data_IF_694866368146
#
_entry.id   IF_694866368146
#
_cell.length_a   1.000
_cell.length_b   1.000
_cell.length_c   1.000
_cell.angle_alpha   90.00
_cell.angle_beta   90.00
_cell.angle_gamma   90.00
#
_symmetry.space_group_name_H-M   'P 1'
#
loop_
_entity.id
_entity.type
_entity.pdbx_description
1 polymer ?
#
# COMPACT_ATOMS: atom_id res chain seq x y z
N UNK A 1 -3.55 19.76 -20.23
CA UNK A 1 -2.92 19.56 -19.55
C UNK A 1 -4.15 18.47 -18.84
N UNK A 2 -3.70 17.51 -18.50
CA UNK A 2 -4.61 16.13 -17.63
C UNK A 2 -4.40 16.55 -16.49
N UNK A 3 -5.24 16.52 -15.96
CA UNK A 3 -5.56 16.76 -14.20
C UNK A 3 -5.39 15.50 -13.64
N UNK A 4 -4.36 14.75 -13.86
CA UNK A 4 -4.15 13.83 -12.77
C UNK A 4 -4.24 13.66 -11.52
N UNK A 5 -5.78 12.87 -11.02
CA UNK A 5 -6.30 13.33 -9.45
C UNK A 5 -7.79 12.82 -9.22
N UNK A 6 -8.37 12.67 -10.01
CA UNK A 6 -10.01 12.63 -9.48
C UNK A 6 -10.84 11.31 -10.38
N UNK A 7 -10.14 9.91 -9.77
CA UNK A 7 -10.43 8.26 -9.93
C UNK A 7 -10.58 8.19 -8.43
N UNK A 8 -10.44 8.35 -7.33
CA UNK A 8 -11.18 7.37 -6.33
C UNK A 8 -12.22 8.11 -5.49
N UNK A 9 -13.03 7.31 -5.14
CA UNK A 9 -14.24 7.75 -3.80
C UNK A 9 -14.13 7.45 -2.87
N UNK A 10 -14.64 7.94 -1.81
CA UNK A 10 -14.12 7.63 -0.79
C UNK A 10 -14.84 6.41 -0.46
N UNK A 11 -15.67 5.68 -1.06
CA UNK A 11 -16.27 4.38 -0.82
C UNK A 11 -15.03 3.79 -1.47
N UNK A 12 -14.13 4.22 -2.41
CA UNK A 12 -12.98 2.76 -2.92
C UNK A 12 -11.96 2.89 -1.77
N UNK A 13 -11.58 3.87 -1.04
CA UNK A 13 -11.16 4.17 0.41
C UNK A 13 -11.21 3.06 1.46
N UNK A 14 -12.41 3.35 1.52
CA UNK A 14 -13.27 2.60 2.55
C UNK A 14 -13.21 1.41 2.66
N UNK A 15 -13.55 0.69 1.23
CA UNK A 15 -13.31 -0.94 0.44
C UNK A 15 -12.15 -1.56 1.06
N UNK A 16 -10.63 -0.24 0.17
CA UNK A 16 -9.00 -0.74 0.60
C UNK A 16 -9.33 -0.91 2.05
N UNK A 17 -9.55 0.46 3.07
CA UNK A 17 -9.28 -0.02 4.48
C UNK A 17 -10.13 -1.42 5.39
N UNK A 18 -11.40 -1.84 4.73
CA UNK A 18 -11.72 -2.82 5.20
C UNK A 18 -11.13 -3.98 4.57
N UNK A 19 -10.91 -4.19 3.72
CA UNK A 19 -9.72 -5.18 2.71
C UNK A 19 -8.38 -5.23 3.70
N UNK A 20 -7.80 -4.11 4.05
CA UNK A 20 -6.63 -4.34 4.45
C UNK A 20 -6.95 -4.93 6.07
N UNK A 21 -7.71 -4.38 7.33
CA UNK A 21 -8.00 -4.49 8.01
C UNK A 21 -8.44 -6.62 8.00
N UNK A 22 -9.43 -6.64 7.31
CA UNK A 22 -9.44 -8.34 7.01
C UNK A 22 -8.18 -8.97 6.46
N UNK A 23 -6.89 -8.83 6.29
CA UNK A 23 -5.85 -9.19 5.97
C UNK A 23 -5.69 -10.03 6.73
N UNK A 24 -5.87 -9.78 7.99
CA UNK A 24 -4.97 -10.29 9.70
C UNK A 24 -5.21 -11.82 9.75
N UNK A 25 -6.72 -11.79 9.55
CA UNK A 25 -7.94 -12.92 10.17
C UNK A 25 -7.87 -13.86 8.77
N UNK A 26 -6.99 -13.84 7.73
CA UNK A 26 -7.02 -15.22 6.46
C UNK A 26 -5.83 -15.88 6.93
N UNK A 27 -5.53 -17.29 6.49
CA UNK A 27 -4.45 -17.89 6.64
C UNK A 27 -3.48 -17.99 5.93
N UNK A 28 -2.48 -16.71 5.75
CA UNK A 28 -1.25 -17.16 5.04
C UNK A 28 -0.45 -16.25 6.01
N UNK A 29 1.12 -16.89 5.04
CA UNK A 29 2.54 -16.05 5.77
C UNK A 29 2.99 -15.00 5.83
N UNK A 30 3.49 -14.14 6.52
CA UNK A 30 3.70 -12.66 6.70
C UNK A 30 4.29 -12.22 5.66
N UNK A 31 5.18 -13.29 4.98
CA UNK A 31 5.24 -12.69 3.50
C UNK A 31 4.31 -12.04 2.21
N UNK A 32 3.57 -13.18 2.47
CA UNK A 32 2.29 -12.98 1.59
C UNK A 32 1.40 -11.78 2.27
N UNK A 33 0.98 -11.72 3.20
CA UNK A 33 0.72 -10.87 4.40
C UNK A 33 1.24 -9.53 4.02
N UNK A 34 2.22 -8.88 4.01
CA UNK A 34 2.72 -8.30 3.33
C UNK A 34 2.90 -7.64 2.19
N UNK A 35 3.07 -8.22 1.29
CA UNK A 35 3.06 -7.60 -0.40
C UNK A 35 1.11 -7.37 -0.77
N UNK A 36 0.02 -8.24 -0.04
CA UNK A 36 -0.78 -8.01 0.03
C UNK A 36 -1.43 -6.76 0.30
N UNK A 37 -0.94 -6.35 1.71
CA UNK A 37 -1.43 -5.09 2.09
C UNK A 37 -0.50 -3.59 1.18
N UNK A 38 0.86 -4.07 0.82
CA UNK A 38 1.56 -3.55 -0.09
C UNK A 38 0.77 -3.62 -1.45
N UNK A 39 0.05 -4.14 -2.18
CA UNK A 39 -0.86 -3.91 -3.17
C UNK A 39 -2.05 -3.32 -2.87
N UNK A 40 -2.66 -3.57 -1.70
CA UNK A 40 -3.69 -2.46 -1.78
C UNK A 40 -3.66 -1.25 -1.37
N UNK A 41 -2.41 -0.85 -0.90
CA UNK A 41 -1.78 0.48 -0.71
C UNK A 41 -1.35 1.28 -1.91
N UNK A 42 -0.74 0.10 -2.78
CA UNK A 42 0.03 0.88 -4.35
C UNK A 42 -1.61 1.04 -5.15
N UNK A 43 -1.90 0.15 -5.00
CA UNK A 43 -3.79 0.16 -6.06
C UNK A 43 -4.44 1.64 -5.72
N UNK A 44 -4.41 1.94 -4.02
CA UNK A 44 -4.95 2.84 -3.88
C UNK A 44 -4.42 4.46 -4.65
N UNK A 45 -2.86 4.32 -4.12
CA UNK A 45 -2.09 5.26 -4.20
C UNK A 45 -2.16 5.72 -6.19
N UNK A 46 -2.06 4.32 -7.31
CA UNK A 46 -1.72 4.76 -8.33
C UNK A 46 -3.02 5.17 -9.27
N UNK A 47 -4.22 4.48 -8.64
CA UNK A 47 -5.76 5.81 -8.61
C UNK A 47 -5.67 7.07 -8.45
N UNK A 48 -4.74 7.57 -7.57
CA UNK A 48 -5.01 9.20 -7.17
C UNK A 48 -3.46 9.53 -8.19
N UNK A 49 -2.95 8.52 -8.89
CA UNK A 49 -2.01 9.23 -9.92
C UNK A 49 -0.53 9.55 -8.76
N UNK A 50 -0.80 8.98 -7.75
CA UNK A 50 0.76 8.57 -7.25
C UNK A 50 1.50 7.44 -6.97
N UNK A 51 2.70 7.69 -8.03
CA UNK A 51 3.87 6.31 -8.02
C UNK A 51 4.74 5.89 -6.73
N UNK A 52 4.18 5.17 -6.02
CA UNK A 52 4.93 4.59 -4.48
C UNK A 52 5.82 3.91 -4.63
N UNK A 53 6.89 4.35 -4.39
CA UNK A 53 7.96 3.38 -4.27
C UNK A 53 8.63 2.73 -2.99
N UNK A 54 8.40 1.21 -2.92
CA UNK A 54 8.41 0.44 -2.41
C UNK A 54 10.56 0.25 -1.62
N UNK A 55 10.39 1.00 -0.36
CA UNK A 55 11.51 0.86 -0.21
C UNK A 55 12.22 0.14 1.60
N UNK A 56 13.26 0.08 1.83
CA UNK A 56 13.61 -0.69 3.60
C UNK A 56 13.58 -1.92 3.46
N UNK A 57 13.53 -2.21 4.56
CA UNK A 57 13.47 -3.88 4.99
C UNK A 57 12.10 -4.77 4.01
N UNK A 58 11.61 -3.94 3.72
CA UNK A 58 10.18 -4.71 2.73
C UNK A 58 10.66 -4.88 1.26
N UNK A 59 11.46 -3.58 0.52
CA UNK A 59 12.13 -3.67 -0.96
C UNK A 59 13.22 -5.24 -0.69
N UNK A 60 13.80 -5.43 0.40
CA UNK A 60 14.56 -6.77 0.76
C UNK A 60 14.23 -7.87 0.66
N UNK A 61 12.95 -8.16 1.32
CA UNK A 61 11.87 -8.97 1.86
C UNK A 61 11.87 -9.59 0.46
N UNK A 62 11.14 -8.51 -0.57
CA UNK A 62 10.51 -9.04 -2.19
C UNK A 62 11.97 -9.67 -3.01
N UNK A 63 13.15 -9.11 -3.05
CA UNK A 63 14.05 -9.78 -3.83
C UNK A 63 14.94 -10.79 -3.36
N UNK A 64 14.41 -11.00 -1.74
CA UNK A 64 14.64 -12.50 -1.35
C UNK A 64 13.78 -13.07 -1.54
N UNK A 65 12.49 -12.84 -1.87
CA UNK A 65 11.58 -13.93 -1.71
C UNK A 65 11.18 -14.13 -0.46
N UNK A 66 10.98 -13.55 0.30
CA UNK A 66 10.35 -13.92 2.11
C UNK A 66 11.70 -14.44 2.64
N UNK A 67 12.87 -14.70 1.89
CA UNK A 67 14.40 -15.58 2.98
C UNK A 67 14.79 -14.56 3.92
N UNK A 68 14.75 -13.38 4.08
CA UNK A 68 14.31 -12.04 4.41
C UNK A 68 12.96 -11.42 5.27
N UNK A 69 12.60 -11.45 6.56
CA UNK A 69 11.36 -11.00 7.31
C UNK A 69 11.69 -9.83 7.83
N UNK A 70 10.55 -8.70 7.29
CA UNK A 70 10.69 -7.11 8.41
C UNK A 70 9.22 -7.46 8.74
N UNK A 71 9.27 -6.35 9.88
CA UNK A 71 7.83 -6.46 10.29
C UNK A 71 7.03 -4.99 9.68
N UNK A 72 7.54 -4.40 9.15
CA UNK A 72 6.75 -3.14 8.92
C UNK A 72 7.32 -3.01 7.29
N UNK A 73 6.03 -2.29 6.65
CA UNK A 73 6.41 -1.86 5.29
C UNK A 73 7.12 -0.31 5.01
N UNK A 74 7.34 0.00 4.08
CA UNK A 74 8.18 1.55 4.27
C UNK A 74 8.04 1.57 1.96
N UNK A 75 6.80 2.94 2.58
CA UNK A 75 6.56 3.57 1.08
C UNK A 75 7.51 5.18 0.88
N UNK A 76 7.91 5.43 -0.34
CA UNK A 76 8.64 6.46 -0.54
C UNK A 76 6.89 7.13 -1.84
N UNK A 77 6.45 8.40 -1.39
CA UNK A 77 5.38 8.89 -2.10
C UNK A 77 5.72 10.79 -2.78
N UNK A 78 5.54 10.85 -4.00
CA UNK A 78 5.39 11.75 -4.19
C UNK A 78 4.16 12.34 -4.43
N UNK A 79 3.48 13.71 -2.89
CA UNK A 79 2.30 13.48 -3.21
C UNK A 79 1.58 13.55 -1.43
N UNK A 80 2.45 14.32 -0.46
CA UNK A 80 2.55 14.22 0.64
C UNK A 80 1.39 14.57 1.38
N UNK A 81 0.77 15.38 0.70
CA UNK A 81 -0.64 16.05 1.65
C UNK A 81 -1.58 14.97 1.15
N UNK A 82 -2.06 13.73 0.17
CA UNK A 82 -2.56 13.31 -0.49
C UNK A 82 -2.43 11.73 0.18
N UNK A 83 -1.12 11.42 0.57
CA UNK A 83 -0.88 10.64 1.32
C UNK A 83 -1.26 10.81 2.74
N UNK A 84 -1.39 11.83 3.27
CA UNK A 84 -1.62 12.54 4.29
C UNK A 84 -3.02 12.25 4.75
N UNK A 85 -3.88 12.48 3.81
CA UNK A 85 -5.69 12.69 3.46
C UNK A 85 -5.73 10.71 4.18
N UNK A 86 -5.17 10.35 3.74
CA UNK A 86 -5.42 8.83 3.00
C UNK A 86 -5.03 7.75 3.76
N UNK A 87 -3.75 7.96 4.40
CA UNK A 87 -3.07 6.42 4.87
C UNK A 87 -2.87 7.21 6.34
N UNK A 88 -2.99 8.62 6.85
CA UNK A 88 -2.72 8.59 8.41
C UNK A 88 -4.09 8.68 8.93
N UNK A 89 -4.49 7.60 9.59
CA UNK A 89 -5.47 7.74 10.49
C UNK A 89 -5.09 8.28 11.95
#
# INVERSE_FOLDING_TARGET
MVEVGDFISEADVQLIKEKIAGIQEQPMETFQRNIKVVSYLTYLLEKMGIRPIIVGGHAVEIYTLGHYTTVDVDLVVSGREFARKFLLF
#
